data_IF_419900530283
#
_entry.id   IF_419900530283
#
_cell.length_a   1.000
_cell.length_b   1.000
_cell.length_c   1.000
_cell.angle_alpha   90.00
_cell.angle_beta   90.00
_cell.angle_gamma   90.00
#
_symmetry.space_group_name_H-M   'P 1'
#
loop_
_entity.id
_entity.type
_entity.pdbx_description
1 polymer ?
#
# COMPACT_ATOMS: atom_id res chain seq x y z
N UNK A 1 -9.72 -8.07 -5.82
CA UNK A 1 -11.09 -7.31 -5.85
C UNK A 1 -10.85 -6.14 -5.80
N UNK A 2 -11.45 -5.60 -6.86
CA UNK A 2 -11.79 -4.42 -7.42
C UNK A 2 -13.00 -3.40 -6.12
N UNK A 3 -12.77 -3.00 -5.36
CA UNK A 3 -13.39 -2.49 -4.42
C UNK A 3 -14.74 -1.38 -5.53
N UNK A 4 -15.63 -1.66 -6.10
CA UNK A 4 -16.51 -1.20 -6.66
C UNK A 4 -17.82 0.01 -6.06
N UNK A 5 -17.49 1.02 -5.76
CA UNK A 5 -18.36 1.51 -5.04
C UNK A 5 -19.20 2.11 -5.76
N UNK A 6 -20.48 1.55 -5.69
CA UNK A 6 -21.74 2.05 -6.41
C UNK A 6 -21.96 3.55 -6.78
N UNK A 7 -20.83 4.43 -5.80
CA UNK A 7 -21.47 5.89 -6.40
C UNK A 7 -20.16 6.30 -6.83
N UNK A 8 -19.12 5.38 -7.14
CA UNK A 8 -17.91 5.91 -8.01
C UNK A 8 -18.63 6.08 -9.47
N UNK A 9 -18.97 7.24 -9.79
CA UNK A 9 -19.04 7.63 -11.40
C UNK A 9 -18.16 8.15 -11.78
N UNK A 10 -17.94 8.84 -13.06
CA UNK A 10 -16.95 9.68 -14.07
C UNK A 10 -17.08 10.65 -13.44
N UNK A 11 -18.11 11.21 -12.99
CA UNK A 11 -18.32 12.80 -12.45
C UNK A 11 -17.89 12.43 -10.73
N UNK A 12 -17.49 11.46 -10.28
CA UNK A 12 -17.03 11.92 -8.72
C UNK A 12 -15.04 11.36 -8.87
N UNK A 13 -14.98 11.18 -10.03
CA UNK A 13 -13.21 10.87 -10.54
C UNK A 13 -12.70 11.79 -11.07
N UNK A 14 -13.80 12.58 -12.03
CA UNK A 14 -13.73 14.25 -12.45
C UNK A 14 -13.85 14.84 -10.68
N UNK A 15 -13.33 15.76 -10.34
CA UNK A 15 -14.08 16.47 -9.89
C UNK A 15 -14.91 17.45 -10.11
N UNK A 16 -16.41 17.14 -9.71
CA UNK A 16 -17.86 17.14 -10.78
C UNK A 16 -17.88 18.51 -10.90
N UNK A 17 -17.08 19.51 -10.33
CA UNK A 17 -16.99 20.97 -9.95
C UNK A 17 -16.49 21.86 -10.35
N UNK A 18 -15.07 21.17 -10.52
CA UNK A 18 -13.43 21.99 -10.86
C UNK A 18 -12.61 22.14 -9.30
N UNK A 19 -12.85 20.82 -8.98
CA UNK A 19 -12.20 21.20 -7.55
C UNK A 19 -10.83 20.26 -7.91
N UNK A 20 -9.70 20.41 -7.30
CA UNK A 20 -8.44 19.57 -7.63
C UNK A 20 -8.97 18.30 -6.67
N UNK A 21 -8.21 17.32 -7.55
CA UNK A 21 -7.97 15.75 -6.58
C UNK A 21 -6.77 15.92 -6.53
N UNK A 22 -6.30 15.35 -5.25
CA UNK A 22 -4.81 14.47 -5.22
C UNK A 22 -4.64 13.36 -5.50
N UNK A 23 -3.55 12.98 -6.64
CA UNK A 23 -3.19 11.68 -6.52
C UNK A 23 -1.87 10.67 -6.15
N UNK A 24 -1.91 10.03 -5.42
CA UNK A 24 -0.66 9.23 -5.08
C UNK A 24 -0.70 8.18 -5.33
N UNK A 25 0.65 7.82 -5.92
CA UNK A 25 1.16 6.96 -6.20
C UNK A 25 2.33 6.23 -5.17
N UNK A 26 2.63 5.06 -5.24
CA UNK A 26 3.39 4.30 -4.19
C UNK A 26 3.80 3.25 -5.49
N UNK A 27 5.10 2.57 -4.79
CA UNK A 27 6.11 1.81 -5.54
C UNK A 27 6.91 0.99 -4.49
N UNK A 28 7.16 -0.09 -4.93
CA UNK A 28 8.37 -0.62 -3.77
C UNK A 28 9.48 -0.68 -4.55
N UNK A 29 10.67 0.33 -4.00
CA UNK A 29 11.80 0.30 -4.14
C UNK A 29 12.52 -1.59 -4.26
N UNK A 30 13.40 -1.56 -5.37
CA UNK A 30 14.08 -2.42 -5.14
C UNK A 30 12.71 -4.05 -5.20
N UNK A 31 12.10 -4.28 -5.44
CA UNK A 31 10.86 -5.59 -5.44
C UNK A 31 11.23 -6.39 -6.33
N UNK A 32 11.84 -5.83 -7.42
CA UNK A 32 12.64 -7.22 -8.36
C UNK A 32 13.98 -8.15 -7.58
N UNK A 33 14.48 -7.51 -7.15
CA UNK A 33 15.66 -8.24 -6.90
C UNK A 33 15.49 -8.68 -5.06
N UNK A 34 14.34 -8.60 -4.43
CA UNK A 34 13.44 -9.00 -3.63
C UNK A 34 12.96 -10.30 -4.11
N UNK A 35 12.08 -10.28 -4.97
CA UNK A 35 11.68 -11.30 -5.73
C UNK A 35 12.49 -12.56 -6.00
N UNK A 36 13.83 -11.94 -6.55
CA UNK A 36 14.87 -12.96 -7.24
C UNK A 36 15.64 -13.46 -5.99
N UNK A 37 15.28 -12.94 -4.98
CA UNK A 37 16.12 -13.49 -3.03
C UNK A 37 15.42 -14.70 -2.59
N UNK A 38 14.05 -14.10 -2.55
CA UNK A 38 13.40 -15.04 -1.78
C UNK A 38 12.01 -14.44 -2.14
N UNK A 39 11.19 -14.85 -3.16
CA UNK A 39 9.82 -15.30 -3.79
C UNK A 39 8.88 -15.95 -2.93
N UNK A 40 9.06 -16.63 -1.83
CA UNK A 40 7.46 -16.44 -0.21
C UNK A 40 7.78 -15.69 0.34
N UNK A 41 8.90 -15.40 0.84
CA UNK A 41 9.19 -13.75 2.04
C UNK A 41 8.60 -12.84 1.86
N UNK A 42 8.65 -12.68 -0.08
CA UNK A 42 8.04 -11.33 -0.74
C UNK A 42 6.89 -11.29 -0.80
N UNK A 43 6.00 -12.46 -1.42
CA UNK A 43 4.77 -13.06 -1.21
C UNK A 43 4.04 -12.06 0.09
N UNK A 44 4.82 -12.73 0.82
CA UNK A 44 3.87 -12.40 2.31
C UNK A 44 4.46 -11.03 2.71
N UNK A 45 5.31 -10.24 2.14
CA UNK A 45 5.61 -9.03 2.55
C UNK A 45 4.61 -8.27 1.91
N UNK A 46 4.47 -8.39 0.48
CA UNK A 46 3.50 -8.00 -0.21
C UNK A 46 1.87 -8.28 0.28
N UNK A 47 1.49 -9.02 0.77
CA UNK A 47 0.21 -8.96 1.19
C UNK A 47 0.08 -8.13 2.18
N UNK A 48 1.09 -8.02 3.44
CA UNK A 48 1.12 -6.87 4.37
C UNK A 48 1.02 -5.87 4.67
N UNK A 49 1.76 -5.42 2.84
CA UNK A 49 1.61 -4.35 2.38
C UNK A 49 0.35 -4.41 1.67
N UNK A 50 -0.14 -4.33 0.83
CA UNK A 50 -1.17 -4.25 0.52
C UNK A 50 -2.47 -4.23 1.31
N UNK A 51 -2.26 -4.96 2.98
CA UNK A 51 -3.37 -4.72 3.59
C UNK A 51 -3.03 -3.88 3.81
N UNK A 52 -2.31 -3.38 4.57
CA UNK A 52 -2.06 -1.72 5.47
C UNK A 52 -2.25 -0.44 4.48
N UNK A 53 -2.30 -0.38 3.63
CA UNK A 53 -2.54 0.16 2.01
C UNK A 53 -4.16 0.25 2.27
N UNK A 54 -4.97 -0.78 2.49
CA UNK A 54 -6.28 -0.86 2.42
C UNK A 54 -7.17 -0.34 3.56
N UNK A 55 -6.37 -0.92 4.58
CA UNK A 55 -6.46 -0.80 5.80
C UNK A 55 -6.79 0.62 6.03
N UNK A 56 -5.73 1.53 5.63
CA UNK A 56 -6.09 2.80 6.28
C UNK A 56 -6.71 4.23 5.02
N UNK A 57 -6.64 3.51 3.97
CA UNK A 57 -7.00 4.21 2.62
C UNK A 57 -8.39 4.86 3.21
N UNK A 58 -9.83 3.93 3.87
CA UNK A 58 -10.69 4.35 4.16
C UNK A 58 -10.91 5.43 5.07
N UNK A 59 -10.24 5.74 5.98
CA UNK A 59 -9.98 6.62 7.32
C UNK A 59 -9.28 7.95 6.93
N UNK A 60 -9.04 7.86 5.87
CA UNK A 60 -8.46 9.31 5.19
C UNK A 60 -8.90 9.49 3.79
N UNK A 61 -10.15 8.64 3.72
CA UNK A 61 -11.53 9.25 2.52
C UNK A 61 -10.70 9.12 1.37
N UNK A 62 -9.61 8.22 0.97
CA UNK A 62 -8.89 8.02 -0.49
C UNK A 62 -9.60 6.65 -0.77
N UNK A 63 -9.30 6.90 -2.18
CA UNK A 63 -10.20 5.18 -2.94
C UNK A 63 -8.67 5.23 -3.82
N UNK A 64 -8.93 3.64 -4.17
CA UNK A 64 -7.99 2.75 -4.81
C UNK A 64 -8.56 2.88 -6.24
N UNK A 65 -7.68 3.43 -7.28
CA UNK A 65 -7.88 3.98 -8.46
C UNK A 65 -7.04 2.46 -9.41
N UNK A 66 -5.81 1.89 -8.97
CA UNK A 66 -5.71 0.97 -9.61
C UNK A 66 -4.43 0.38 -8.84
N UNK A 67 -4.16 -1.07 -8.73
CA UNK A 67 -3.09 -1.71 -8.31
C UNK A 67 -2.11 -2.63 -9.40
N UNK A 68 -1.20 -2.34 -9.42
CA UNK A 68 -0.50 -3.47 -10.55
C UNK A 68 1.20 -3.65 -9.44
N UNK A 69 1.30 -4.95 -9.33
CA UNK A 69 2.07 -5.70 -8.53
C UNK A 69 2.23 -5.33 -7.38
N UNK A 70 3.23 -4.64 -6.88
CA UNK A 70 3.64 -3.73 -5.85
C UNK A 70 3.18 -2.25 -5.96
N UNK A 71 2.31 -1.73 -6.88
CA UNK A 71 2.47 -0.59 -7.14
C UNK A 71 0.76 -0.20 -7.00
N UNK A 72 0.58 1.27 -5.99
CA UNK A 72 -1.00 1.91 -5.92
C UNK A 72 -0.94 2.86 -6.40
N UNK A 73 -2.00 3.56 -7.05
CA UNK A 73 -2.72 4.29 -7.24
C UNK A 73 -3.70 4.94 -6.96
N UNK A 74 -3.29 5.68 -5.96
CA UNK A 74 -4.43 6.18 -4.86
C UNK A 74 -5.18 7.62 -5.02
N UNK A 75 -6.23 7.88 -4.99
CA UNK A 75 -7.07 9.33 -5.64
C UNK A 75 -7.51 9.94 -3.61
N UNK A 76 -7.43 10.90 -3.87
CA UNK A 76 -7.76 11.98 -2.12
C UNK A 76 -8.79 13.16 -2.94
N UNK A 77 -9.86 13.73 -2.34
CA UNK A 77 -10.21 15.08 -2.50
C UNK A 77 -9.74 16.14 -1.87
N UNK A 78 -8.57 15.98 -1.19
CA UNK A 78 -8.07 17.01 -0.49
C UNK A 78 -6.27 16.02 -0.27
N UNK A 79 -5.76 17.16 -0.88
CA UNK A 79 -4.45 17.24 -0.38
C UNK A 79 -3.79 17.11 1.43
N UNK A 80 -4.15 17.86 2.13
CA UNK A 80 -3.72 17.28 3.94
C UNK A 80 -4.09 15.74 3.91
N UNK A 81 -4.83 15.49 3.31
CA UNK A 81 -5.82 13.96 3.47
C UNK A 81 -4.90 13.19 2.82
N UNK A 82 -4.55 13.12 1.96
CA UNK A 82 -3.41 12.42 0.66
C UNK A 82 -2.02 11.78 1.91
N UNK A 83 -1.23 13.80 2.42
CA UNK A 83 -0.43 13.51 3.25
C UNK A 83 -0.24 12.61 4.11
N UNK A 84 -1.22 13.34 5.41
CA UNK A 84 -1.72 12.24 6.15
C UNK A 84 -1.84 10.96 6.36
N UNK A 85 -2.23 10.35 5.21
CA UNK A 85 -2.49 9.09 5.12
C UNK A 85 -0.81 8.34 4.63
N UNK A 86 -0.25 9.33 3.62
CA UNK A 86 0.93 8.56 2.99
C UNK A 86 1.87 8.40 4.37
N UNK A 87 1.99 9.51 5.72
CA UNK A 87 2.51 9.40 7.00
C UNK A 87 2.57 8.37 7.44
N UNK A 88 0.84 7.54 7.75
CA UNK A 88 0.47 7.16 8.36
C UNK A 88 0.69 5.50 7.93
N UNK A 89 0.74 5.70 6.42
CA UNK A 89 0.96 4.08 5.85
C UNK A 89 2.52 3.97 6.23
N UNK A 90 3.44 4.87 6.44
CA UNK A 90 4.95 4.84 6.23
C UNK A 90 5.52 4.74 7.51
N UNK A 91 4.34 5.42 8.55
CA UNK A 91 4.61 4.74 10.37
C UNK A 91 4.48 3.40 10.23
N UNK A 92 3.32 3.09 9.88
CA UNK A 92 2.92 2.12 10.03
C UNK A 92 3.71 0.68 9.45
N UNK A 93 4.41 1.16 7.75
CA UNK A 93 5.12 -0.13 7.28
C UNK A 93 6.87 -0.20 8.30
N UNK A 94 7.04 1.16 8.71
CA UNK A 94 8.66 0.88 9.57
C UNK A 94 8.34 0.65 10.63
N UNK A 95 7.14 0.82 11.80
CA UNK A 95 7.35 -0.14 12.63
C UNK A 95 6.63 -1.69 12.26
N UNK A 96 6.31 -2.38 11.72
CA UNK A 96 6.01 -3.43 11.06
C UNK A 96 7.17 -3.84 10.04
N UNK A 97 8.09 -3.21 9.40
CA UNK A 97 9.06 -3.75 8.75
C UNK A 97 9.96 -4.49 10.15
N UNK A 98 10.50 -3.66 10.71
CA UNK A 98 11.31 -3.68 12.22
C UNK A 98 10.72 -4.75 13.28
N UNK A 99 9.41 -5.31 13.04
CA UNK A 99 8.91 -6.32 13.83
C UNK A 99 9.03 -7.80 12.68
N UNK A 100 8.49 -7.81 11.37
CA UNK A 100 9.08 -8.37 10.32
C UNK A 100 10.00 -8.96 9.87
N UNK A 101 10.76 -8.09 9.61
CA UNK A 101 12.41 -8.26 9.49
C UNK A 101 13.13 -9.45 10.30
N UNK A 102 12.62 -8.49 11.48
CA UNK A 102 13.39 -9.69 13.19
C UNK A 102 12.74 -10.91 13.06
N UNK A 103 10.93 -11.19 12.40
CA UNK A 103 10.45 -12.35 12.45
C UNK A 103 10.99 -13.24 11.14
N UNK A 104 11.15 -12.74 9.74
CA UNK A 104 11.44 -13.06 8.62
C UNK A 104 12.81 -14.17 8.68
N UNK A 105 14.20 -12.53 9.93
CA UNK A 105 15.46 -13.31 10.18
C UNK A 105 15.42 -14.60 10.82
N UNK A 106 14.86 -14.61 12.22
CA UNK A 106 14.30 -14.98 12.64
C UNK A 106 14.00 -16.92 12.49
N UNK A 107 12.97 -16.54 11.60
CA UNK A 107 12.56 -17.74 10.56
C UNK A 107 13.47 -18.22 9.56
N UNK A 108 14.70 -17.34 9.52
CA UNK A 108 15.32 -17.99 8.44
C UNK A 108 16.67 -18.27 9.05
N UNK A 109 16.95 -18.34 10.49
CA UNK A 109 18.05 -19.03 11.06
C UNK A 109 17.40 -20.37 11.96
N UNK A 110 16.10 -20.38 11.79
CA UNK A 110 15.48 -21.91 11.99
C UNK A 110 15.47 -22.61 11.33
N UNK A 111 15.30 -21.72 9.71
CA UNK A 111 15.84 -23.11 8.82
C UNK A 111 17.36 -23.53 8.62
N UNK A 112 18.29 -22.74 9.46
CA UNK A 112 19.86 -23.20 9.74
C UNK A 112 20.21 -24.37 10.60
N UNK A 113 18.62 -24.76 11.15
CA UNK A 113 19.20 -26.19 12.67
C UNK A 113 18.53 -27.30 11.99
N UNK A 114 18.44 -27.33 10.79
CA UNK A 114 18.42 -29.01 10.69
C UNK A 114 18.91 -29.29 9.21
#
# INVERSE_FOLDING_TARGET
MVYHDPNLTKENTVAGNGKALTIVTSDIEGSTELWEKDPEATNMALQLHDDIFRRYLSAYYGFELATEGDAFVLAFHSAPDAVMYCLTVQKVRLLLVFNTLHWIGACADLKGLQ
#
